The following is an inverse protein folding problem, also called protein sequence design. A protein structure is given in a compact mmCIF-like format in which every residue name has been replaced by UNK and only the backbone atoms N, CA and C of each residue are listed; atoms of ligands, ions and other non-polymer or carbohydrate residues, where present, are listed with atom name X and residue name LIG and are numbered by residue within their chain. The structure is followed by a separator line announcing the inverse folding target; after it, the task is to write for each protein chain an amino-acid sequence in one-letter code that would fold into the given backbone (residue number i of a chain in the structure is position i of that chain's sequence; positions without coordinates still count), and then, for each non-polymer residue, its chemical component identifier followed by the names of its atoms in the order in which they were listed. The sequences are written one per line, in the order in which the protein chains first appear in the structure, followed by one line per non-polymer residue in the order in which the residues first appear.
data_IF_473429035861
#
_entry.id   IF_473429035861
#
_cell.length_a   1.000
_cell.length_b   1.000
_cell.length_c   1.000
_cell.angle_alpha   90.00
_cell.angle_beta   90.00
_cell.angle_gamma   90.00
#
_symmetry.space_group_name_H-M   'P 1'
#
loop_
_entity.id
_entity.type
_entity.pdbx_description
1 polymer ?
#
# COMPACT_ATOMS: atom_id res chain seq x y z
N UNK A 1 -32.03 -41.58 18.62
CA UNK A 1 -30.76 -41.06 17.11
C UNK A 1 -31.09 -39.69 16.44
N UNK A 2 -31.15 -38.81 16.68
CA UNK A 2 -31.00 -37.28 16.07
C UNK A 2 -29.72 -37.30 15.55
N UNK A 3 -29.87 -36.86 13.59
CA UNK A 3 -28.57 -36.66 12.66
C UNK A 3 -28.83 -35.13 12.78
N UNK A 4 -27.91 -34.44 12.68
CA UNK A 4 -27.45 -32.82 12.27
C UNK A 4 -26.23 -32.65 12.02
N UNK A 5 -26.34 -33.17 10.54
CA UNK A 5 -25.68 -31.93 9.88
C UNK A 5 -24.10 -31.24 10.08
N UNK A 6 -23.25 -32.22 9.98
CA UNK A 6 -21.81 -31.48 9.86
C UNK A 6 -21.67 -30.22 8.87
N UNK A 7 -22.38 -28.98 9.26
CA UNK A 7 -22.45 -27.88 8.26
C UNK A 7 -20.73 -27.86 7.75
N UNK A 8 -20.37 -28.13 6.82
CA UNK A 8 -18.87 -28.00 5.78
C UNK A 8 -18.55 -26.94 6.17
N UNK A 9 -16.93 -26.35 6.57
CA UNK A 9 -16.57 -24.83 7.23
C UNK A 9 -16.45 -25.00 5.56
N UNK A 10 -17.48 -23.55 5.67
CA UNK A 10 -16.40 -22.88 4.19
C UNK A 10 -15.73 -21.64 4.24
N UNK A 11 -13.97 -22.58 4.34
CA UNK A 11 -13.38 -21.36 3.92
C UNK A 11 -12.77 -20.48 3.46
N UNK A 12 -13.64 -19.52 3.42
CA UNK A 12 -13.87 -18.24 2.50
C UNK A 12 -12.17 -17.86 3.10
N UNK A 13 -11.54 -18.15 2.29
CA UNK A 13 -10.27 -17.31 2.25
C UNK A 13 -10.61 -15.88 1.74
N UNK A 14 -11.77 -15.30 2.82
CA UNK A 14 -11.70 -13.78 2.44
C UNK A 14 -10.22 -12.64 2.66
N UNK A 15 -10.01 -13.03 0.99
CA UNK A 15 -9.46 -11.74 0.61
C UNK A 15 -9.84 -10.68 0.92
N UNK A 16 -10.19 -9.60 2.16
CA UNK A 16 -10.73 -8.71 1.96
C UNK A 16 -10.08 -7.81 1.20
N UNK A 17 -10.47 -7.22 -0.03
CA UNK A 17 -10.13 -6.50 -0.91
C UNK A 17 -10.93 -5.16 -0.20
N UNK A 18 -10.68 -4.87 0.91
CA UNK A 18 -11.10 -3.94 1.61
C UNK A 18 -10.22 -2.54 0.65
N UNK A 19 -11.57 -1.89 -0.53
CA UNK A 19 -11.52 -1.01 -0.74
C UNK A 19 -11.22 0.51 -0.30
N UNK A 20 -10.56 -0.06 0.96
CA UNK A 20 -9.91 1.35 1.18
C UNK A 20 -8.78 1.68 0.22
N UNK A 21 -8.86 2.56 -0.54
CA UNK A 21 -8.12 3.41 -1.47
C UNK A 21 -6.92 3.62 -0.68
N UNK A 22 -6.00 2.69 -0.53
CA UNK A 22 -4.69 2.74 0.10
C UNK A 22 -3.32 4.08 -0.66
N UNK A 23 -4.06 5.22 -0.46
CA UNK A 23 -2.63 5.97 -0.90
C UNK A 23 -1.54 5.87 -1.15
N UNK A 24 -1.26 5.15 0.24
CA UNK A 24 0.19 4.64 0.73
C UNK A 24 0.77 3.47 -0.51
N UNK A 25 0.19 3.03 -0.99
CA UNK A 25 1.11 1.67 -1.96
C UNK A 25 1.45 2.84 -3.38
N UNK A 26 0.17 3.48 -3.15
CA UNK A 26 0.81 4.88 -4.74
C UNK A 26 1.80 5.47 -4.42
N UNK A 27 1.63 6.53 -3.20
CA UNK A 27 2.96 7.25 -3.08
C UNK A 27 4.11 6.77 -3.10
N UNK A 28 4.27 5.36 -2.33
CA UNK A 28 5.30 4.42 -2.63
C UNK A 28 5.90 4.23 -3.46
N UNK A 29 4.76 3.69 -4.86
CA UNK A 29 5.12 3.32 -5.99
C UNK A 29 5.57 4.25 -7.06
N UNK A 30 5.21 5.66 -6.91
CA UNK A 30 4.89 6.79 -7.23
C UNK A 30 6.78 6.99 -7.02
N UNK A 31 7.32 6.93 -5.67
CA UNK A 31 9.04 7.52 -5.43
C UNK A 31 9.70 6.70 -5.76
N UNK A 32 9.38 5.44 -5.81
CA UNK A 32 10.43 4.53 -5.77
C UNK A 32 10.59 4.90 -8.02
N UNK A 33 9.43 4.49 -8.30
CA UNK A 33 10.28 5.11 -9.43
C UNK A 33 10.70 5.99 -10.51
N UNK A 34 10.90 7.37 -9.47
CA UNK A 34 11.21 8.71 -9.29
C UNK A 34 12.66 8.63 -8.95
N UNK A 35 12.89 8.14 -7.96
CA UNK A 35 13.78 7.96 -7.04
C UNK A 35 14.45 6.97 -8.04
N UNK A 36 14.68 5.77 -8.15
CA UNK A 36 14.83 4.91 -8.87
C UNK A 36 15.78 5.96 -10.61
N UNK A 37 14.95 6.47 -11.47
CA UNK A 37 14.97 6.86 -12.40
C UNK A 37 16.41 8.41 -12.36
N UNK A 38 16.18 9.19 -11.26
CA UNK A 38 16.88 10.51 -10.79
C UNK A 38 18.24 9.68 -10.00
N UNK A 39 18.18 8.70 -9.41
CA UNK A 39 19.31 7.77 -8.86
C UNK A 39 20.20 6.88 -10.33
N UNK A 40 19.58 6.79 -11.31
CA UNK A 40 20.30 5.92 -12.18
C UNK A 40 21.12 7.21 -12.85
N UNK A 41 20.25 8.35 -13.03
CA UNK A 41 20.82 9.49 -13.98
C UNK A 41 21.90 9.99 -13.12
N UNK A 42 22.22 10.38 -11.84
CA UNK A 42 23.23 10.20 -11.05
C UNK A 42 23.96 9.84 -10.67
N UNK A 43 24.05 8.54 -11.14
CA UNK A 43 24.86 7.01 -10.72
C UNK A 43 24.83 7.10 -9.81
N UNK A 44 24.20 7.20 -8.83
CA UNK A 44 24.02 7.31 -7.06
C UNK A 44 22.24 6.70 -7.13
N UNK A 45 22.09 5.15 -7.39
CA UNK A 45 21.08 4.64 -6.61
C UNK A 45 20.34 5.18 -5.21
N UNK A 46 21.66 4.72 -4.38
CA UNK A 46 20.93 4.46 -2.64
C UNK A 46 20.76 6.02 -2.35
N UNK A 47 21.19 7.28 -2.76
CA UNK A 47 20.48 8.53 -2.80
C UNK A 47 18.95 8.50 -3.45
N UNK A 48 19.41 8.31 -4.97
CA UNK A 48 17.99 8.55 -5.72
C UNK A 48 17.09 7.12 -4.80
N UNK A 49 16.77 6.14 -4.72
CA UNK A 49 15.92 5.44 -4.16
C UNK A 49 15.69 6.31 -2.63
N UNK A 50 16.49 6.14 -1.85
CA UNK A 50 15.97 6.62 -0.17
C UNK A 50 15.41 7.99 -0.24
N UNK A 51 15.73 9.10 -1.15
CA UNK A 51 14.82 10.46 -1.30
C UNK A 51 13.75 10.03 -1.82
N UNK A 52 13.34 9.36 -2.62
CA UNK A 52 12.13 9.11 -3.76
C UNK A 52 11.50 8.43 -2.86
N UNK A 53 11.90 7.32 -1.99
CA UNK A 53 10.86 6.69 -0.60
C UNK A 53 10.64 7.74 -0.10
N UNK A 54 11.23 8.22 0.56
CA UNK A 54 11.12 9.34 1.71
C UNK A 54 9.86 10.25 1.43
N UNK A 55 10.14 10.93 0.11
CA UNK A 55 9.05 11.81 -0.57
C UNK A 55 7.85 10.99 -0.85
N UNK A 56 7.64 9.70 -1.69
CA UNK A 56 6.51 8.97 -1.99
C UNK A 56 6.17 8.28 -0.76
N UNK A 57 6.71 7.86 0.43
CA UNK A 57 5.86 7.88 2.15
C UNK A 57 5.12 8.97 2.34
N UNK A 58 5.85 10.30 2.53
CA UNK A 58 5.24 11.49 2.93
C UNK A 58 4.21 11.95 1.78
N UNK A 59 4.17 11.80 0.45
CA UNK A 59 3.35 12.12 0.12
C UNK A 59 2.24 10.97 0.33
N UNK A 60 2.41 9.82 0.21
CA UNK A 60 1.37 8.65 0.46
C UNK A 60 0.58 8.80 2.08
N UNK A 61 1.57 9.17 3.16
CA UNK A 61 0.96 9.75 4.33
C UNK A 61 0.28 10.24 4.64
N UNK A 62 0.47 11.40 3.62
CA UNK A 62 -0.07 13.05 3.56
C UNK A 62 -1.88 12.79 3.25
N UNK A 63 -1.37 12.09 1.92
CA UNK A 63 -2.94 11.39 1.39
C UNK A 63 -3.67 10.69 2.04
N UNK A 64 -2.96 9.70 2.43
CA UNK A 64 -3.85 8.57 3.85
C UNK A 64 -4.07 9.31 4.74
N UNK A 65 -3.87 10.41 5.79
CA UNK A 65 -3.87 11.32 6.25
C UNK A 65 -5.00 11.91 6.53
N UNK A 66 -5.28 12.25 4.92
CA UNK A 66 -6.73 13.28 4.62
C UNK A 66 -7.92 11.95 4.37
N UNK A 67 -7.67 11.34 5.07
CA UNK A 67 -9.52 10.53 5.36
C UNK A 67 -10.01 11.46 5.81
N UNK A 68 -11.31 11.46 5.25
CA UNK A 68 -11.93 12.71 5.87
C UNK A 68 -12.33 12.37 7.44
N UNK A 69 -11.90 13.66 8.59
CA UNK A 69 -12.79 13.36 9.53
C UNK A 69 -13.68 13.45 9.48
N UNK A 70 -14.60 12.59 9.34
CA UNK A 70 -16.19 13.01 9.89
C UNK A 70 -16.43 13.46 11.32
N UNK A 71 -16.83 15.00 10.67
CA UNK A 71 -17.27 15.81 11.78
C UNK A 71 -18.59 15.65 12.08
#
# INVERSE_FOLDING_TARGET
MPNHSSNHKNNSKDNKQDNKKSYMGVGIGIGIALGTGIGVAINNIPVGVGSGVALGVSLGAMMNSRKPKEK
#
